data_IF_850778599608
#
_entry.id   IF_850778599608
#
_cell.length_a   1.000
_cell.length_b   1.000
_cell.length_c   1.000
_cell.angle_alpha   90.00
_cell.angle_beta   90.00
_cell.angle_gamma   90.00
#
_symmetry.space_group_name_H-M   'P 1'
#
loop_
_entity.id
_entity.type
_entity.pdbx_description
1 polymer ?
#
# COMPACT_ATOMS: atom_id res chain seq x y z
N UNK A 1 6.80 -36.33 32.98
CA UNK A 1 5.67 -36.41 32.21
C UNK A 1 5.70 -34.88 32.20
N UNK A 2 5.74 -34.25 31.13
CA UNK A 2 5.50 -32.71 30.85
C UNK A 2 5.67 -32.58 29.15
N UNK A 3 5.10 -33.42 28.27
CA UNK A 3 5.69 -33.06 26.85
C UNK A 3 4.73 -31.65 26.90
N UNK A 4 5.62 -30.46 26.56
CA UNK A 4 4.63 -29.48 26.02
C UNK A 4 3.83 -29.87 24.81
N UNK A 5 2.51 -29.84 24.30
CA UNK A 5 1.52 -29.92 23.61
C UNK A 5 1.96 -28.59 22.46
N UNK A 6 3.09 -28.11 21.94
CA UNK A 6 2.78 -27.36 20.67
C UNK A 6 1.23 -27.51 20.07
N UNK A 7 0.41 -26.94 20.44
CA UNK A 7 -1.33 -26.91 19.44
C UNK A 7 -0.78 -26.75 18.08
N UNK A 8 -1.11 -27.92 17.21
CA UNK A 8 -0.79 -27.69 15.50
C UNK A 8 -1.73 -26.34 15.66
N UNK A 9 -1.60 -25.55 15.54
CA UNK A 9 -2.32 -24.11 14.66
C UNK A 9 -2.58 -24.50 13.78
N UNK A 10 -4.01 -24.24 13.48
CA UNK A 10 -4.82 -24.86 12.15
C UNK A 10 -4.56 -23.88 11.18
N UNK A 11 -4.61 -24.28 10.08
CA UNK A 11 -4.26 -23.01 9.04
C UNK A 11 -5.50 -21.90 8.61
N UNK A 12 -6.64 -22.73 9.35
CA UNK A 12 -7.92 -21.62 9.49
C UNK A 12 -7.50 -20.48 10.97
N UNK A 13 -6.87 -21.04 12.49
CA UNK A 13 -6.10 -20.54 12.91
C UNK A 13 -5.21 -18.72 12.61
N UNK A 14 -4.54 -19.47 11.39
CA UNK A 14 -3.55 -18.75 11.07
C UNK A 14 -4.34 -17.65 10.15
N UNK A 15 -5.55 -17.92 9.60
CA UNK A 15 -5.86 -17.31 7.89
C UNK A 15 -7.47 -16.25 9.38
N UNK A 16 -7.88 -16.77 10.06
CA UNK A 16 -8.80 -16.10 11.20
C UNK A 16 -7.53 -14.92 11.40
N UNK A 17 -6.68 -14.88 12.23
CA UNK A 17 -5.50 -13.83 13.04
C UNK A 17 -5.25 -12.83 11.50
N UNK A 18 -4.63 -13.79 10.76
CA UNK A 18 -4.11 -12.65 9.31
C UNK A 18 -5.53 -11.70 9.10
N UNK A 19 -6.68 -11.98 8.95
CA UNK A 19 -7.84 -11.33 8.69
C UNK A 19 -7.88 -10.26 9.14
N UNK A 20 -8.43 -10.69 11.21
CA UNK A 20 -8.05 -9.63 11.85
C UNK A 20 -7.59 -8.58 11.83
N UNK A 21 -6.07 -9.28 12.25
CA UNK A 21 -4.85 -8.42 11.91
C UNK A 21 -5.02 -7.08 10.89
N UNK A 22 -5.18 -7.77 9.77
CA UNK A 22 -5.21 -6.59 8.29
C UNK A 22 -6.73 -5.89 8.80
N UNK A 23 -7.69 -6.74 8.91
CA UNK A 23 -9.15 -5.78 9.32
C UNK A 23 -8.75 -4.35 10.14
N UNK A 24 -8.14 -4.66 11.85
CA UNK A 24 -7.75 -4.08 12.29
C UNK A 24 -6.51 -2.53 11.73
N UNK A 25 -5.45 -3.47 11.48
CA UNK A 25 -4.41 -2.12 10.62
C UNK A 25 -5.08 -1.15 10.17
N UNK A 26 -5.86 -1.61 9.03
CA UNK A 26 -6.31 -0.98 7.71
C UNK A 26 -7.12 -0.17 8.42
N UNK A 27 -8.21 -0.12 9.55
CA UNK A 27 -8.95 0.22 10.55
C UNK A 27 -8.46 2.06 11.03
N UNK A 28 -6.93 1.76 11.35
CA UNK A 28 -6.64 2.56 11.94
C UNK A 28 -5.95 3.39 10.96
N UNK A 29 -5.28 2.26 10.15
CA UNK A 29 -4.02 3.43 8.65
C UNK A 29 -5.33 4.15 8.05
N UNK A 30 -6.52 3.99 7.48
CA UNK A 30 -7.36 4.30 6.76
C UNK A 30 -7.16 6.05 6.66
N UNK A 31 -7.92 6.39 8.03
CA UNK A 31 -7.71 8.06 7.65
C UNK A 31 -6.33 8.95 7.41
N UNK A 32 -5.52 8.38 7.75
CA UNK A 32 -3.60 8.47 7.40
C UNK A 32 -3.84 8.16 5.94
N UNK A 33 -3.81 7.05 5.56
CA UNK A 33 -4.06 6.39 4.33
C UNK A 33 -4.65 7.40 3.21
N UNK A 34 -6.16 8.03 3.44
CA UNK A 34 -7.14 8.41 2.88
C UNK A 34 -6.33 10.02 2.62
N UNK A 35 -6.18 10.70 3.23
CA UNK A 35 -5.00 11.96 2.91
C UNK A 35 -3.96 12.25 3.10
N UNK A 36 -2.95 10.83 2.64
CA UNK A 36 -2.17 10.65 1.38
C UNK A 36 -2.40 10.64 0.14
N UNK A 37 -3.33 9.90 -0.50
CA UNK A 37 -4.16 10.06 -1.05
C UNK A 37 -4.54 11.72 -2.00
N UNK A 38 -5.30 12.14 -1.16
CA UNK A 38 -5.43 13.27 -1.13
C UNK A 38 -4.86 14.36 -1.74
N UNK A 39 -3.64 14.38 -1.04
CA UNK A 39 -2.55 15.47 -0.91
C UNK A 39 -1.43 15.17 -2.38
N UNK A 40 -1.67 13.71 -2.74
CA UNK A 40 -0.98 13.43 -3.79
C UNK A 40 -1.90 13.22 -4.93
N UNK A 41 -3.37 13.34 -5.25
CA UNK A 41 -3.29 13.98 -6.32
C UNK A 41 -3.98 15.29 -6.62
N UNK A 42 -4.33 16.07 -5.51
CA UNK A 42 -4.41 17.26 -5.31
C UNK A 42 -2.86 18.43 -5.23
N UNK A 43 -1.83 17.98 -6.61
CA UNK A 43 -0.78 18.90 -6.05
C UNK A 43 -0.27 20.09 -6.42
N UNK A 44 -2.06 20.82 -6.95
CA UNK A 44 -2.09 22.43 -7.34
C UNK A 44 -2.00 23.02 -5.79
N UNK A 45 -2.91 22.10 -5.27
CA UNK A 45 -3.19 22.54 -3.45
C UNK A 45 -1.74 22.85 -2.36
N UNK A 46 -1.74 23.32 -1.58
CA UNK A 46 -0.69 23.32 -0.25
C UNK A 46 -1.35 22.06 0.37
N UNK A 47 -0.54 21.16 0.79
CA UNK A 47 -0.61 20.16 2.29
C UNK A 47 -1.58 20.47 2.97
N UNK A 48 -0.99 21.75 3.64
CA UNK A 48 -2.18 22.23 4.75
C UNK A 48 -3.18 22.48 4.46
N UNK A 49 -3.52 23.07 3.36
CA UNK A 49 -4.87 23.50 2.15
C UNK A 49 -5.61 22.45 2.52
N UNK A 50 -5.24 21.22 1.61
CA UNK A 50 -5.83 19.82 1.33
C UNK A 50 -5.97 19.10 2.92
N UNK A 51 -5.41 19.40 3.89
CA UNK A 51 -5.29 18.87 5.36
C UNK A 51 -6.79 19.39 5.91
N UNK A 52 -7.12 20.67 6.06
CA UNK A 52 -8.03 21.60 6.71
C UNK A 52 -9.22 21.31 5.76
N UNK A 53 -9.26 21.14 4.53
CA UNK A 53 -10.53 20.58 4.16
C UNK A 53 -10.59 19.27 4.39
N UNK A 54 -9.76 18.62 4.66
CA UNK A 54 -9.83 17.10 4.88
C UNK A 54 -10.64 16.70 6.47
N UNK A 55 -10.38 17.88 7.32
CA UNK A 55 -11.48 18.12 8.27
C UNK A 55 -12.14 18.55 8.41
N UNK A 56 -12.46 19.61 7.73
CA UNK A 56 -14.07 20.38 7.36
C UNK A 56 -15.04 19.14 6.96
N UNK A 57 -14.66 17.90 6.42
CA UNK A 57 -15.95 16.83 5.47
C UNK A 57 -16.26 16.23 6.64
N UNK A 58 -17.88 15.97 6.13
CA UNK A 58 -18.72 15.21 7.05
C UNK A 58 -17.86 13.42 7.18
N UNK A 59 -18.11 13.10 8.29
CA UNK A 59 -17.56 11.53 8.87
C UNK A 59 -18.19 10.43 7.81
N UNK A 60 -19.27 10.59 7.19
CA UNK A 60 -19.57 9.71 5.70
C UNK A 60 -18.10 9.70 4.93
N UNK A 61 -17.67 10.98 4.59
CA UNK A 61 -16.96 10.69 3.73
C UNK A 61 -15.59 9.63 4.23
N UNK A 62 -15.12 10.06 5.41
CA UNK A 62 -14.28 9.20 6.23
C UNK A 62 -14.25 7.62 6.08
N UNK A 63 -15.27 7.02 5.38
CA UNK A 63 -15.78 5.21 5.32
C UNK A 63 -15.56 5.43 3.85
N UNK A 64 -15.52 6.50 2.98
CA UNK A 64 -15.55 6.25 1.96
C UNK A 64 -13.78 5.80 0.76
N UNK A 65 -14.33 4.22 0.42
CA UNK A 65 -12.50 3.87 -0.24
C UNK A 65 -12.35 2.56 1.00
N UNK A 66 -13.45 2.69 2.26
CA UNK A 66 -13.07 1.65 3.11
C UNK A 66 -13.48 0.28 2.83
N UNK A 67 -14.43 -0.05 2.30
CA UNK A 67 -14.74 -1.34 1.75
C UNK A 67 -13.75 -1.43 0.07
N UNK A 68 -13.65 -1.04 -0.70
CA UNK A 68 -12.73 -1.10 -1.45
C UNK A 68 -11.05 -1.43 -1.07
N UNK A 69 -10.39 -0.67 -0.01
CA UNK A 69 -9.64 -1.28 0.87
C UNK A 69 -9.55 -2.56 1.75
N UNK A 70 -10.63 -3.10 2.22
CA UNK A 70 -11.19 -4.18 2.71
C UNK A 70 -10.80 -5.70 1.65
N UNK A 71 -11.54 -5.69 0.70
CA UNK A 71 -11.38 -6.64 -0.34
C UNK A 71 -10.00 -6.45 -0.92
N UNK A 72 -9.42 -5.53 -1.21
CA UNK A 72 -7.85 -5.68 -1.58
C UNK A 72 -7.08 -6.17 -0.48
N UNK A 73 -7.61 -6.16 0.83
CA UNK A 73 -6.88 -6.49 1.83
C UNK A 73 -6.99 -8.34 2.07
N UNK A 74 -8.33 -8.55 1.79
CA UNK A 74 -8.68 -10.10 2.04
C UNK A 74 -7.86 -10.45 0.57
N UNK A 75 -8.48 -10.20 -0.02
CA UNK A 75 -7.73 -10.55 -1.59
C UNK A 75 -6.24 -11.07 -1.36
N UNK A 76 -5.33 -9.80 -0.78
CA UNK A 76 -3.83 -10.42 -0.34
C UNK A 76 -3.73 -11.21 0.54
N UNK A 77 -4.66 -11.23 1.54
CA UNK A 77 -4.33 -12.67 2.33
C UNK A 77 -4.63 -14.36 1.67
N UNK A 78 -5.78 -13.96 0.99
CA UNK A 78 -6.34 -15.68 0.30
C UNK A 78 -5.15 -16.07 -0.77
N UNK A 79 -4.68 -15.35 -1.53
CA UNK A 79 -3.81 -15.88 -2.50
C UNK A 79 -2.30 -15.57 -2.81
N UNK A 80 -1.98 -14.45 -1.48
CA UNK A 80 -0.39 -14.65 -1.13
C UNK A 80 -0.25 -15.96 -0.69
N UNK A 81 -0.54 -16.65 0.08
CA UNK A 81 0.37 -17.87 0.54
C UNK A 81 0.43 -19.19 -0.03
N UNK A 82 -0.63 -19.14 -1.67
CA UNK A 82 -0.68 -20.23 -3.10
C UNK A 82 0.77 -19.63 -3.72
N UNK A 83 1.00 -18.04 -3.51
CA UNK A 83 1.76 -17.29 -4.66
C UNK A 83 3.10 -17.71 -4.02
N UNK A 84 3.40 -17.74 -2.79
CA UNK A 84 4.72 -17.89 -2.26
C UNK A 84 5.22 -19.73 -2.36
N UNK A 85 4.25 -20.26 -2.18
CA UNK A 85 4.27 -21.41 -1.81
C UNK A 85 4.40 -22.29 -2.96
N UNK A 86 3.98 -21.70 -4.30
CA UNK A 86 3.81 -22.73 -5.53
C UNK A 86 4.73 -22.39 -6.20
N UNK A 87 4.56 -20.70 -6.65
CA UNK A 87 5.74 -20.06 -7.82
C UNK A 87 7.03 -20.40 -7.55
N UNK A 88 7.72 -20.28 -6.26
CA UNK A 88 9.09 -20.45 -6.35
C UNK A 88 9.44 -21.61 -6.67
N UNK A 89 8.63 -22.88 -6.39
CA UNK A 89 9.16 -24.30 -6.57
C UNK A 89 8.99 -24.30 -7.96
N UNK A 90 8.55 -23.63 -8.82
CA UNK A 90 8.26 -24.14 -10.28
C UNK A 90 9.55 -23.30 -10.90
N UNK A 91 9.46 -21.84 -9.76
CA UNK A 91 10.93 -21.34 -10.71
C UNK A 91 12.69 -21.87 -10.35
N UNK A 92 12.74 -22.41 -9.19
CA UNK A 92 13.50 -23.63 -8.77
C UNK A 92 13.97 -24.52 -9.62
N UNK A 93 13.07 -24.91 -10.48
CA UNK A 93 13.44 -26.28 -11.35
C UNK A 93 14.22 -25.61 -12.61
N UNK A 94 14.05 -24.06 -12.66
CA UNK A 94 15.38 -23.64 -13.67
C UNK A 94 16.36 -23.20 -13.58
N UNK A 95 17.13 -24.12 -12.26
CA UNK A 95 18.27 -23.13 -11.94
C UNK A 95 18.84 -21.97 -12.35
N UNK A 96 18.37 -21.13 -11.81
CA UNK A 96 19.04 -19.83 -12.28
C UNK A 96 20.05 -19.60 -10.62
N UNK A 97 21.09 -18.87 -10.83
CA UNK A 97 21.83 -18.19 -10.04
C UNK A 97 20.99 -17.39 -8.77
N UNK A 98 21.55 -17.51 -7.48
CA UNK A 98 20.74 -17.67 -6.56
C UNK A 98 20.48 -15.73 -6.54
N UNK A 99 20.61 -15.01 -7.07
CA UNK A 99 20.46 -13.45 -7.22
C UNK A 99 19.46 -13.31 -8.42
N UNK A 100 20.09 -14.00 -9.45
CA UNK A 100 18.78 -13.72 -10.37
C UNK A 100 17.98 -14.71 -10.73
N UNK A 101 17.57 -15.73 -9.49
CA UNK A 101 16.82 -16.34 -9.11
C UNK A 101 15.43 -15.66 -8.29
N UNK A 102 15.96 -15.11 -7.49
CA UNK A 102 15.61 -14.00 -6.47
C UNK A 102 14.47 -12.94 -7.24
N UNK A 103 15.74 -12.05 -8.04
CA UNK A 103 15.02 -11.49 -8.99
C UNK A 103 13.82 -11.43 -9.51
N UNK A 104 13.90 -12.33 -10.02
CA UNK A 104 12.68 -13.48 -11.14
C UNK A 104 11.46 -13.90 -10.93
N UNK A 105 11.47 -14.30 -9.27
CA UNK A 105 10.16 -14.62 -8.40
C UNK A 105 9.55 -13.51 -7.92
N UNK A 106 10.61 -12.77 -7.28
CA UNK A 106 10.05 -11.45 -6.83
C UNK A 106 9.23 -10.63 -8.35
N UNK A 107 9.75 -10.52 -9.31
CA UNK A 107 9.16 -10.25 -10.57
C UNK A 107 7.65 -11.09 -11.29
N UNK A 108 8.03 -12.06 -10.99
CA UNK A 108 6.72 -12.58 -11.43
C UNK A 108 5.74 -12.51 -10.25
N UNK A 109 6.13 -12.73 -9.12
CA UNK A 109 5.58 -12.42 -7.90
C UNK A 109 4.75 -11.12 -7.87
N UNK A 110 5.49 -9.86 -8.15
CA UNK A 110 5.02 -8.44 -8.22
C UNK A 110 4.06 -8.48 -9.27
N UNK A 111 3.97 -9.14 -10.29
CA UNK A 111 3.58 -8.89 -11.92
C UNK A 111 2.20 -9.73 -11.72
N UNK A 112 1.60 -10.74 -11.04
CA UNK A 112 0.90 -11.35 -10.23
C UNK A 112 0.12 -10.78 -9.74
N UNK A 113 0.46 -10.25 -8.71
CA UNK A 113 -0.06 -9.44 -7.72
C UNK A 113 -0.86 -7.88 -8.26
N UNK A 114 0.28 -7.27 -9.52
CA UNK A 114 -0.65 -6.21 -9.50
C UNK A 114 -1.60 -6.15 -10.88
N UNK A 115 -1.88 -7.76 -11.63
CA UNK A 115 -2.56 -8.30 -12.51
C UNK A 115 -4.31 -8.56 -11.51
N UNK A 116 -3.97 -8.79 -10.24
CA UNK A 116 -5.74 -9.07 -9.54
C UNK A 116 -5.48 -7.98 -8.67
N UNK A 117 -4.60 -7.13 -8.40
CA UNK A 117 -4.91 -5.71 -7.53
C UNK A 117 -5.17 -4.47 -7.91
N UNK A 118 -4.25 -4.22 -9.60
CA UNK A 118 -4.78 -3.06 -10.02
C UNK A 118 -6.09 -2.36 -10.37
N UNK A 119 -7.03 -3.54 -10.34
CA UNK A 119 -7.91 -2.61 -10.83
C UNK A 119 -8.64 -2.34 -9.44
N UNK A 120 -8.65 -3.17 -8.45
CA UNK A 120 -9.52 -2.55 -6.64
C UNK A 120 -8.74 -1.42 -6.36
N UNK A 121 -6.86 -1.24 -6.94
CA UNK A 121 -6.31 -0.35 -6.52
C UNK A 121 -6.95 0.87 -6.74
N UNK A 122 -7.15 0.82 -8.70
CA UNK A 122 -7.50 2.08 -9.22
C UNK A 122 -9.15 2.61 -8.13
N UNK A 123 -10.02 1.43 -8.57
CA UNK A 123 -11.21 2.10 -8.00
C UNK A 123 -11.29 2.35 -6.46
N UNK A 124 -10.58 1.96 -6.06
CA UNK A 124 -10.17 2.70 -4.49
C UNK A 124 -9.43 4.10 -4.55
N UNK A 125 -8.28 4.71 -5.30
CA UNK A 125 -7.68 5.87 -5.44
C UNK A 125 -8.83 6.64 -5.96
N UNK A 126 -9.44 6.34 -7.19
CA UNK A 126 -10.88 7.12 -7.93
C UNK A 126 -11.78 7.74 -6.75
N UNK A 127 -12.08 6.64 -5.72
CA UNK A 127 -12.82 7.13 -4.39
C UNK A 127 -12.16 7.98 -2.93
N UNK A 128 -11.11 7.89 -3.43
CA UNK A 128 -10.25 8.28 -2.15
C UNK A 128 -9.99 9.57 -2.58
N UNK A 129 -9.53 10.07 -3.99
CA UNK A 129 -9.31 11.20 -4.58
C UNK A 129 -10.35 12.12 -4.36
N UNK A 130 -11.63 11.55 -4.03
CA UNK A 130 -12.81 12.93 -4.17
C UNK A 130 -12.56 13.58 -2.76
N UNK A 131 -11.66 14.57 -2.77
CA UNK A 131 -11.87 15.59 -1.29
C UNK A 131 -12.46 16.54 -1.10
N UNK A 132 -12.95 17.23 -2.65
CA UNK A 132 -13.44 18.60 -2.41
C UNK A 132 -14.44 18.64 -3.56
N UNK A 133 -15.18 17.47 -4.08
CA UNK A 133 -16.83 17.59 -4.62
C UNK A 133 -17.21 17.47 -3.88
N UNK A 134 -18.01 18.90 -3.55
CA UNK A 134 -19.21 18.78 -2.91
C UNK A 134 -20.44 17.67 -3.27
N UNK A 135 -20.01 17.10 -3.63
CA UNK A 135 -20.69 15.71 -4.48
C UNK A 135 -20.67 14.35 -3.83
N UNK A 136 -21.94 13.81 -3.80
CA UNK A 136 -21.77 12.96 -2.38
C UNK A 136 -21.09 11.59 -2.27
N UNK A 137 -20.65 11.16 -1.81
CA UNK A 137 -19.46 9.87 -1.96
C UNK A 137 -19.85 8.74 -3.08
N UNK A 138 -18.64 8.97 -3.97
CA UNK A 138 -18.89 7.71 -5.23
C UNK A 138 -18.79 6.87 -4.93
N UNK A 139 -19.59 5.82 -5.06
CA UNK A 139 -20.04 4.22 -5.15
C UNK A 139 -19.13 3.64 -5.38
N UNK A 140 -18.63 2.39 -5.33
CA UNK A 140 -17.19 1.25 -6.13
C UNK A 140 -17.75 1.30 -7.43
N UNK A 141 -19.13 0.72 -8.17
CA UNK A 141 -19.69 1.26 -9.20
C UNK A 141 -19.58 1.89 -10.32
N UNK A 142 -19.79 3.06 -9.60
CA UNK A 142 -19.60 4.34 -10.44
C UNK A 142 -18.54 5.00 -10.37
N UNK A 143 -17.64 4.53 -9.75
CA UNK A 143 -16.22 4.81 -10.01
C UNK A 143 -15.18 4.16 -10.99
N UNK A 144 -15.98 2.41 -11.10
CA UNK A 144 -15.86 1.50 -12.10
C UNK A 144 -16.21 2.04 -13.42
N UNK A 145 -17.19 2.54 -13.24
CA UNK A 145 -18.09 3.19 -14.94
C UNK A 145 -17.01 4.43 -15.15
N UNK A 146 -17.10 5.21 -14.24
CA UNK A 146 -16.33 6.78 -14.89
C UNK A 146 -15.06 5.69 -15.35
N UNK A 147 -14.28 4.79 -14.72
CA UNK A 147 -12.51 4.30 -14.95
C UNK A 147 -12.81 3.98 -16.47
N UNK A 148 -13.97 3.28 -16.75
CA UNK A 148 -14.47 2.40 -18.02
C UNK A 148 -14.98 3.76 -19.36
N UNK A 149 -15.39 4.67 -18.73
CA UNK A 149 -16.30 5.35 -19.92
C UNK A 149 -14.73 6.28 -20.14
N UNK A 150 -14.01 6.33 -19.44
CA UNK A 150 -13.02 7.60 -19.71
C UNK A 150 -11.81 6.94 -20.16
N UNK A 151 -11.33 5.89 -19.31
CA UNK A 151 -10.23 5.13 -20.15
C UNK A 151 -9.88 3.87 -20.79
N UNK A 152 -11.53 3.36 -20.67
CA UNK A 152 -11.29 1.96 -21.22
C UNK A 152 -10.76 0.73 -20.44
N UNK A 153 -10.93 -0.31 -20.59
CA UNK A 153 -10.31 -1.53 -20.17
C UNK A 153 -8.45 -0.95 -19.29
N UNK A 154 -7.79 -0.29 -20.03
CA UNK A 154 -6.24 -0.04 -19.94
C UNK A 154 -6.20 1.11 -18.35
N UNK A 155 -7.08 1.90 -18.44
CA UNK A 155 -7.68 2.24 -17.13
C UNK A 155 -7.56 1.57 -15.66
N UNK A 156 -8.00 0.30 -15.99
CA UNK A 156 -7.72 -0.29 -15.04
C UNK A 156 -6.26 -0.87 -14.09
N UNK A 157 -5.54 -0.67 -15.29
CA UNK A 157 -3.95 -1.31 -14.80
C UNK A 157 -3.05 0.15 -15.33
N UNK A 158 -3.72 1.24 -14.80
CA UNK A 158 -2.78 2.64 -15.15
C UNK A 158 -2.00 2.65 -13.43
N UNK A 159 -0.88 2.85 -14.00
CA UNK A 159 0.03 2.91 -12.67
C UNK A 159 1.22 1.37 -12.37
N UNK A 160 0.60 0.12 -13.24
CA UNK A 160 0.73 -1.11 -12.59
C UNK A 160 2.51 -0.97 -12.95
N UNK A 161 3.31 -0.01 -14.03
CA UNK A 161 4.86 -0.04 -13.93
C UNK A 161 5.41 0.21 -12.88
N UNK A 162 4.84 1.83 -12.06
CA UNK A 162 4.99 2.55 -11.52
C UNK A 162 5.58 1.20 -10.08
N UNK A 163 3.98 0.78 -9.53
CA UNK A 163 3.56 -0.15 -8.89
C UNK A 163 5.04 -1.82 -8.91
N UNK A 164 5.45 -1.93 -10.17
CA UNK A 164 6.56 -3.12 -10.25
C UNK A 164 7.49 -2.27 -9.34
N UNK A 165 7.42 -1.27 -10.40
CA UNK A 165 9.44 -0.14 -9.85
C UNK A 165 9.52 0.15 -8.64
N UNK A 166 8.75 -0.17 -7.90
CA UNK A 166 8.58 -0.06 -6.12
C UNK A 166 8.77 -1.27 -5.63
N UNK A 167 8.06 -2.33 -6.50
CA UNK A 167 8.15 -3.29 -5.43
C UNK A 167 9.78 -4.02 -4.85
N UNK A 168 10.93 -3.91 -5.69
CA UNK A 168 11.81 -4.00 -4.79
C UNK A 168 12.96 -3.39 -3.83
N UNK A 169 12.20 -1.82 -4.01
CA UNK A 169 12.51 -0.74 -2.68
C UNK A 169 11.70 -1.24 -1.40
N UNK A 170 10.55 -1.96 -1.68
CA UNK A 170 9.38 -2.41 -0.86
C UNK A 170 10.07 -3.84 -0.02
N UNK A 171 10.50 -4.33 -1.08
CA UNK A 171 11.10 -5.99 -0.27
C UNK A 171 11.98 -5.15 0.19
N UNK A 172 12.85 -4.28 0.00
CA UNK A 172 14.48 -4.13 0.60
C UNK A 172 13.64 -4.11 2.53
N UNK A 173 12.60 -2.99 2.05
CA UNK A 173 12.48 -2.06 3.41
C UNK A 173 11.90 -3.82 4.32
N UNK A 174 10.94 -4.51 4.14
CA UNK A 174 10.28 -5.39 4.46
C UNK A 174 12.10 -6.57 5.27
N UNK A 175 12.77 -6.48 4.64
CA UNK A 175 13.68 -6.97 5.08
C UNK A 175 14.72 -6.49 5.71
N UNK A 176 15.22 -5.21 5.46
CA UNK A 176 15.74 -4.50 6.68
C UNK A 176 15.06 -4.46 8.01
N UNK A 177 13.78 -3.82 7.97
CA UNK A 177 12.72 -3.84 9.07
C UNK A 177 12.93 -5.35 10.13
N UNK A 178 12.60 -6.26 8.95
CA UNK A 178 12.61 -7.93 9.65
C UNK A 178 13.68 -7.64 10.85
N UNK A 179 15.43 -7.50 9.61
CA UNK A 179 16.59 -7.76 10.41
C UNK A 179 16.70 -6.96 11.71
N UNK A 180 15.92 -5.70 11.97
CA UNK A 180 16.64 -4.78 12.77
C UNK A 180 15.14 -5.30 13.83
N UNK A 181 14.20 -5.37 13.86
CA UNK A 181 13.71 -6.51 14.70
C UNK A 181 14.05 -7.59 15.27
N UNK A 182 14.27 -8.28 14.58
CA UNK A 182 15.27 -9.78 15.00
C UNK A 182 16.29 -9.71 15.52
N UNK A 183 17.11 -9.04 15.39
CA UNK A 183 18.21 -8.20 16.16
C UNK A 183 17.75 -7.91 17.73
N UNK A 184 16.51 -7.36 17.77
CA UNK A 184 16.43 -6.94 19.21
C UNK A 184 15.53 -7.62 19.74
N UNK A 185 15.22 -8.66 19.61
CA UNK A 185 13.77 -9.29 20.43
C UNK A 185 13.91 -9.45 21.70
N UNK A 186 14.94 -8.46 22.73
CA UNK A 186 14.66 -8.75 24.39
C UNK A 186 14.38 -7.22 24.58
N UNK A 187 13.30 -7.06 25.12
CA UNK A 187 12.67 -6.38 25.42
C UNK A 187 12.41 -4.83 25.13
N UNK A 188 11.56 -5.04 23.35
CA UNK A 188 11.85 -3.74 23.06
C UNK A 188 10.18 -2.89 23.54
N UNK A 189 10.08 -1.95 23.82
CA UNK A 189 9.04 -0.91 24.44
C UNK A 189 8.30 -0.83 23.12
N UNK A 190 7.04 -0.07 22.87
CA UNK A 190 6.23 -0.64 22.30
C UNK A 190 6.69 1.63 20.86
N UNK A 191 6.97 2.02 21.69
CA UNK A 191 8.23 3.50 21.79
C UNK A 191 8.80 3.29 20.47
N UNK A 192 9.80 2.22 21.42
CA UNK A 192 10.92 1.95 20.27
C UNK A 192 10.89 1.57 19.14
N UNK A 193 9.62 0.31 19.33
CA UNK A 193 9.33 -0.65 17.86
C UNK A 193 9.30 0.69 16.76
N UNK A 194 8.74 1.68 17.02
CA UNK A 194 7.88 2.73 16.32
C UNK A 194 8.78 3.33 15.96
N UNK A 195 9.83 3.50 17.16
CA UNK A 195 10.93 4.70 16.26
C UNK A 195 12.04 4.12 15.52
N UNK A 196 12.13 2.65 15.64
CA UNK A 196 13.12 1.24 14.72
C UNK A 196 12.09 1.29 13.60
N UNK A 197 11.23 1.03 12.96
CA UNK A 197 10.28 0.91 12.14
C UNK A 197 10.59 2.03 10.89
N UNK A 198 10.29 3.40 11.49
CA UNK A 198 10.27 4.47 11.15
C UNK A 198 11.50 4.93 10.29
N UNK A 199 12.89 5.13 11.32
CA UNK A 199 14.40 5.49 10.80
C UNK A 199 14.26 4.32 9.41
N UNK A 200 14.09 2.89 9.90
CA UNK A 200 13.93 1.77 8.78
C UNK A 200 13.38 2.15 7.34
N UNK A 201 12.17 2.85 7.69
CA UNK A 201 11.08 3.54 6.50
C UNK A 201 11.91 4.50 6.15
N UNK A 202 12.80 5.37 6.64
CA UNK A 202 12.94 7.16 6.02
C UNK A 202 13.87 6.77 4.31
N UNK A 203 14.23 5.94 4.17
CA UNK A 203 15.05 5.65 2.46
C UNK A 203 14.63 4.96 1.51
N UNK A 204 13.92 4.43 2.01
CA UNK A 204 12.89 3.77 1.23
C UNK A 204 11.59 4.24 1.27
N UNK A 205 11.26 5.42 2.28
CA UNK A 205 10.09 5.96 1.75
C UNK A 205 10.59 6.66 0.95
N UNK A 206 12.03 7.30 1.05
CA UNK A 206 12.74 8.82 0.07
C UNK A 206 12.64 7.92 -1.69
N UNK A 207 13.22 6.77 -1.60
CA UNK A 207 12.75 6.33 -3.03
C UNK A 207 12.02 5.84 -3.68
N UNK A 208 11.11 5.59 -2.99
CA UNK A 208 9.70 5.22 -3.66
C UNK A 208 8.58 6.29 -3.60
N UNK A 209 8.69 7.38 -2.69
CA UNK A 209 7.48 8.53 -2.68
C UNK A 209 7.54 9.31 -4.00
N UNK A 210 8.63 9.49 -5.03
CA UNK A 210 9.08 9.88 -6.23
C UNK A 210 7.60 8.86 -7.16
N UNK A 211 7.79 7.44 -7.22
CA UNK A 211 6.74 6.38 -7.69
C UNK A 211 5.54 6.71 -7.92
N UNK A 212 5.25 6.65 -6.10
CA UNK A 212 4.15 6.82 -5.65
C UNK A 212 3.34 8.02 -5.68
N UNK A 213 3.96 8.93 -6.37
CA UNK A 213 3.25 10.76 -6.57
C UNK A 213 3.20 10.55 -8.33
N UNK A 214 4.09 10.06 -8.89
CA UNK A 214 3.55 9.74 -10.02
C UNK A 214 2.50 8.31 -10.15
N UNK A 215 2.13 7.66 -9.93
CA UNK A 215 1.14 6.32 -10.02
C UNK A 215 -0.23 7.03 -9.61
N UNK A 216 -0.25 7.83 -8.10
CA UNK A 216 -0.98 8.35 -7.49
C UNK A 216 -1.93 9.40 -9.05
N UNK A 217 -0.51 10.26 -9.40
CA UNK A 217 -1.04 10.99 -10.75
C UNK A 217 -1.86 10.44 -12.05
N UNK A 218 -1.28 9.26 -12.32
CA UNK A 218 -1.57 8.35 -13.13
C UNK A 218 -3.09 7.76 -13.08
N UNK A 219 -3.17 7.51 -11.31
CA UNK A 219 -4.34 6.78 -11.41
C UNK A 219 -5.53 7.37 -11.36
N UNK A 220 -5.11 9.34 -11.34
CA UNK A 220 -6.14 10.44 -10.54
C UNK A 220 -6.42 11.36 -11.93
N UNK A 221 -5.41 11.55 -12.78
CA UNK A 221 -5.78 11.93 -13.96
C UNK A 221 -6.78 11.05 -15.12
N UNK A 222 -7.97 11.30 -15.03
CA UNK A 222 -8.81 10.87 -15.62
C UNK A 222 -9.19 10.92 -17.52
N UNK A 223 -8.69 12.45 -17.51
CA UNK A 223 -9.28 13.27 -18.62
C UNK A 223 -8.38 13.18 -19.71
N UNK A 224 -6.63 13.11 -19.13
CA UNK A 224 -5.61 13.01 -19.92
C UNK A 224 -5.35 11.53 -20.68
N UNK A 225 -4.98 11.46 -22.07
CA UNK A 225 -5.07 9.85 -22.90
C UNK A 225 -3.73 9.89 -22.79
N UNK A 226 -2.74 8.97 -21.83
CA UNK A 226 -1.93 8.49 -21.61
C UNK A 226 -1.02 9.20 -21.73
N UNK A 227 -0.48 9.98 -20.65
CA UNK A 227 1.05 10.76 -20.40
C UNK A 227 1.48 9.70 -19.66
N UNK A 228 3.04 8.98 -20.46
CA UNK A 228 3.56 8.08 -19.98
C UNK A 228 3.87 8.33 -18.88
N UNK A 229 4.71 7.61 -18.23
CA UNK A 229 5.62 7.61 -16.78
C UNK A 229 6.20 8.90 -16.95
N UNK A 230 7.01 9.19 -17.75
CA UNK A 230 8.29 10.04 -18.53
C UNK A 230 7.30 11.87 -18.80
N UNK A 231 6.12 11.43 -19.42
CA UNK A 231 5.26 12.32 -19.79
C UNK A 231 4.65 13.63 -18.26
N UNK A 232 4.25 12.32 -17.51
CA UNK A 232 3.66 12.65 -16.06
C UNK A 232 4.81 13.35 -15.36
N UNK A 233 6.09 12.84 -15.24
CA UNK A 233 7.31 13.11 -14.38
C UNK A 233 7.44 14.69 -15.21
N UNK A 234 7.38 14.94 -16.81
CA UNK A 234 7.99 16.46 -17.39
C UNK A 234 7.03 16.68 -16.97
N UNK A 235 5.78 16.88 -16.68
CA UNK A 235 4.51 17.75 -16.32
C UNK A 235 4.74 18.38 -14.99
N UNK A 236 4.97 17.35 -14.34
CA UNK A 236 5.16 17.55 -12.57
C UNK A 236 6.31 18.70 -12.63
N UNK A 237 7.46 18.46 -13.40
CA UNK A 237 8.63 18.88 -13.18
C UNK A 237 8.64 20.24 -13.17
N UNK A 238 7.72 20.86 -14.93
CA UNK A 238 7.31 21.73 -15.00
C UNK A 238 6.64 22.76 -14.63
N UNK A 239 5.52 22.10 -13.95
CA UNK A 239 4.63 23.08 -13.40
C UNK A 239 5.03 23.30 -11.81
N UNK A 240 5.55 22.59 -11.44
CA UNK A 240 5.32 22.28 -9.86
C UNK A 240 7.14 22.02 -9.30
N UNK A 241 7.80 21.91 -10.19
CA UNK A 241 9.54 21.57 -9.48
C UNK A 241 9.47 20.45 -8.94
N UNK A 242 11.06 20.06 -8.18
CA UNK A 242 11.13 18.64 -7.61
C UNK A 242 10.63 18.61 -6.36
N UNK A 243 10.10 19.57 -5.43
CA UNK A 243 9.53 19.56 -4.30
C UNK A 243 8.16 19.18 -4.24
N UNK A 244 7.53 18.74 -5.84
CA UNK A 244 6.18 18.04 -5.74
C UNK A 244 6.34 16.80 -5.91
N UNK A 245 7.23 15.98 -5.99
CA UNK A 245 7.79 14.36 -6.28
C UNK A 245 7.70 13.73 -5.16
N UNK A 246 7.91 14.73 -4.07
CA UNK A 246 7.79 14.53 -2.23
C UNK A 246 6.53 15.18 -1.52
N UNK A 247 5.57 15.40 -2.41
CA UNK A 247 4.23 15.66 -1.60
C UNK A 247 3.89 14.45 -0.76
N UNK A 248 2.87 14.57 -0.07
CA UNK A 248 2.66 13.53 0.95
C UNK A 248 3.49 12.75 1.67
N UNK A 249 5.21 13.05 1.98
CA UNK A 249 6.43 11.86 2.44
C UNK A 249 5.89 12.01 3.82
N UNK A 250 5.45 12.93 4.51
CA UNK A 250 5.10 12.92 5.97
C UNK A 250 3.97 12.06 6.59
N UNK A 251 2.62 12.26 5.32
CA UNK A 251 2.02 11.17 5.34
C UNK A 251 1.83 10.15 5.52
N UNK A 252 3.06 9.38 4.55
CA UNK A 252 3.31 8.44 4.36
C UNK A 252 3.85 7.70 5.37
N UNK A 253 5.08 8.48 5.86
CA UNK A 253 5.80 8.24 7.39
C UNK A 253 4.74 7.75 8.25
N UNK A 254 3.86 8.79 8.60
CA UNK A 254 2.67 8.53 9.84
C UNK A 254 1.68 7.08 9.39
N UNK A 255 1.87 6.80 8.06
CA UNK A 255 0.44 5.68 7.92
C UNK A 255 1.69 4.52 7.55
N UNK A 256 2.91 4.67 7.68
CA UNK A 256 3.75 3.62 7.82
C UNK A 256 4.17 3.47 9.41
N UNK A 257 4.48 3.70 10.07
CA UNK A 257 4.28 4.20 11.57
C UNK A 257 3.57 3.64 12.19
N UNK A 258 2.35 3.66 11.93
CA UNK A 258 0.65 3.42 12.31
C UNK A 258 0.34 2.09 11.97
N UNK A 259 0.77 1.91 10.65
CA UNK A 259 0.38 0.49 10.32
C UNK A 259 1.53 -0.82 10.92
N UNK A 260 2.88 -0.32 11.41
CA UNK A 260 3.58 -1.11 12.10
C UNK A 260 3.55 -0.93 13.75
N UNK A 261 2.62 -0.08 14.45
CA UNK A 261 2.25 0.16 15.74
C UNK A 261 1.09 -1.20 16.00
N UNK A 262 0.13 -0.73 14.88
CA UNK A 262 -0.76 -1.78 14.89
C UNK A 262 -0.66 -2.95 15.00
N UNK A 263 0.54 -3.44 13.87
CA UNK A 263 0.88 -4.51 13.74
C UNK A 263 1.53 -5.33 15.30
N UNK A 264 2.44 -4.54 16.11
CA UNK A 264 2.86 -4.97 16.52
C UNK A 264 1.77 -4.94 18.08
N UNK A 265 1.09 -4.30 18.30
CA UNK A 265 -0.29 -4.41 19.31
C UNK A 265 -1.02 -5.53 19.02
N UNK A 266 -1.05 -6.15 17.71
CA UNK A 266 -1.91 -7.44 17.88
C UNK A 266 -0.82 -8.86 17.92
N UNK A 267 0.00 -8.74 17.61
CA UNK A 267 1.16 -9.48 18.12
C UNK A 267 1.50 -9.43 19.80
N UNK A 268 1.47 -8.68 20.52
CA UNK A 268 1.68 -8.66 21.69
C UNK A 268 0.51 -9.18 22.32
N UNK A 269 -0.90 -9.05 22.21
CA UNK A 269 -2.26 -9.73 21.97
C UNK A 269 -2.15 -11.28 22.05
N UNK A 270 -1.77 -11.61 20.88
CA UNK A 270 -1.76 -13.08 20.40
C UNK A 270 -0.36 -13.61 21.12
N UNK A 271 0.29 -13.33 21.66
CA UNK A 271 1.18 -13.57 22.29
C UNK A 271 0.53 -13.95 24.12
N UNK A 272 0.32 -12.66 24.32
CA UNK A 272 -0.68 -13.20 25.59
C UNK A 272 -1.94 -13.92 26.05
N UNK A 273 -2.35 -14.44 24.74
CA UNK A 273 -3.53 -15.74 24.66
C UNK A 273 -2.72 -16.80 24.37
#
# INVERSE_FOLDING_TARGET
>A
MGQEKKEKKTLWDAYIFSVTYTGVTTLIGHPAERLKVAIQTNLFQSSYSVTKQFIGVNLKHFSTGFLSCMIRQQGKVAYRPLLITHMPKEIDKLQFPLVVGGVFKAALSSTFDTLVLSPIENIKTVQMRAIASQDKPIKPVQAMHTIYQQKGLPGFFAGSAATLGKSFPSWLYLYMTYQAIKTKREKQNFLSTILWATTASIPVAFTTTPLDVIKSQQQACIDSFKPTIRGIASEIYKNHGISAFFKGFNCRLMHKSLSTAGAYMILDIGSKM
#
